data_IF_987796517328
#
_entry.id   IF_987796517328
#
_cell.length_a   1.000
_cell.length_b   1.000
_cell.length_c   1.000
_cell.angle_alpha   90.00
_cell.angle_beta   90.00
_cell.angle_gamma   90.00
#
_symmetry.space_group_name_H-M   'P 1'
#
loop_
_entity.id
_entity.type
_entity.pdbx_description
1 polymer ?
#
# COMPACT_ATOMS: atom_id res chain seq x y z
N UNK A 1 12.42 20.83 1.74
CA UNK A 1 11.58 19.84 2.33
C UNK A 1 12.28 18.84 2.72
N UNK A 2 12.52 18.77 4.18
CA UNK A 2 13.19 17.54 5.39
C UNK A 2 12.81 16.30 4.79
N UNK A 3 13.80 15.32 4.81
CA UNK A 3 14.00 13.83 4.95
C UNK A 3 14.63 13.22 6.06
N UNK A 4 14.57 12.47 6.34
CA UNK A 4 15.42 11.40 7.41
C UNK A 4 16.12 10.22 6.62
N UNK A 5 17.76 10.29 6.95
CA UNK A 5 18.55 9.14 6.36
C UNK A 5 19.49 8.98 7.48
N UNK A 6 19.46 7.71 7.81
CA UNK A 6 19.96 6.99 8.98
C UNK A 6 20.70 7.79 9.72
N UNK A 7 19.65 8.19 10.46
CA UNK A 7 20.57 9.62 11.82
C UNK A 7 20.26 10.92 11.18
N UNK A 8 20.17 11.28 10.23
CA UNK A 8 20.46 12.81 10.12
C UNK A 8 19.04 13.22 10.06
N UNK A 9 18.54 14.38 9.87
CA UNK A 9 17.44 15.51 9.19
C UNK A 9 17.89 16.12 8.12
N UNK A 10 18.24 15.66 7.03
CA UNK A 10 18.50 16.54 5.50
C UNK A 10 17.68 17.32 4.84
N UNK A 11 17.96 18.55 4.31
CA UNK A 11 17.14 19.06 3.03
C UNK A 11 17.43 17.75 1.51
N UNK A 12 15.87 17.50 1.48
CA UNK A 12 15.95 16.25 0.62
C UNK A 12 16.71 16.40 -0.60
N UNK A 13 17.39 17.39 -1.46
CA UNK A 13 18.16 17.34 -2.32
C UNK A 13 19.92 16.99 -1.94
N UNK A 14 19.53 17.43 -0.29
CA UNK A 14 21.53 16.31 -0.03
C UNK A 14 21.20 15.23 0.22
N UNK A 15 20.30 14.53 0.88
CA UNK A 15 20.01 12.95 0.80
C UNK A 15 20.16 12.32 -0.28
N UNK A 16 21.85 11.26 0.03
CA UNK A 16 22.11 10.71 -1.09
C UNK A 16 22.11 9.10 -0.83
N UNK A 17 21.63 7.87 -1.43
CA UNK A 17 21.99 6.67 -0.77
C UNK A 17 23.22 6.37 -1.75
N UNK A 18 24.16 5.24 -0.74
CA UNK A 18 25.21 4.98 -1.56
C UNK A 18 24.61 3.87 -2.82
N UNK A 19 25.62 3.86 -3.56
CA UNK A 19 25.33 3.42 -4.99
C UNK A 19 25.39 1.37 -4.76
N UNK A 20 26.03 1.38 -3.54
CA UNK A 20 26.42 -0.58 -2.82
C UNK A 20 25.52 -0.44 -2.03
N UNK A 21 24.43 0.00 -2.13
CA UNK A 21 23.14 0.06 -0.84
C UNK A 21 22.24 -1.17 -1.65
N UNK A 22 21.74 -2.25 -1.19
CA UNK A 22 21.72 -3.52 -1.50
C UNK A 22 19.90 -3.15 -1.85
N UNK A 23 18.96 -2.42 -1.33
CA UNK A 23 17.79 -1.58 -1.81
C UNK A 23 17.93 -1.30 -3.11
N UNK A 24 19.08 -0.74 -3.65
CA UNK A 24 19.67 0.05 -4.82
C UNK A 24 19.87 -0.81 -5.74
N UNK A 25 20.80 -1.57 -5.70
CA UNK A 25 21.63 -3.00 -6.17
C UNK A 25 20.44 -4.02 -6.45
N UNK A 26 19.46 -4.53 -5.83
CA UNK A 26 18.52 -5.74 -5.57
C UNK A 26 17.23 -5.44 -5.68
N UNK A 27 16.98 -4.34 -4.49
CA UNK A 27 15.22 -4.63 -4.38
C UNK A 27 15.46 -5.09 -3.00
N UNK A 28 16.97 -4.96 -2.05
CA UNK A 28 16.54 -5.80 -1.01
C UNK A 28 16.53 -4.97 0.11
N UNK A 29 15.22 -4.77 0.64
CA UNK A 29 14.38 -3.71 1.63
C UNK A 29 13.05 -3.86 1.20
N UNK A 30 12.12 -3.52 2.66
CA UNK A 30 10.97 -3.25 2.87
C UNK A 30 10.45 -2.02 3.21
N UNK A 31 9.35 -1.52 2.63
CA UNK A 31 9.27 -0.09 2.82
C UNK A 31 7.48 -0.19 3.29
N UNK A 32 7.37 1.11 3.87
CA UNK A 32 5.87 1.52 4.45
C UNK A 32 5.57 2.96 4.09
N UNK A 33 4.19 2.91 4.10
CA UNK A 33 3.58 3.99 3.51
C UNK A 33 1.91 4.07 4.59
N UNK A 34 2.34 5.16 5.39
CA UNK A 34 1.02 5.78 6.85
C UNK A 34 0.32 7.00 6.47
N UNK A 35 -0.48 7.09 6.22
CA UNK A 35 -1.83 8.27 6.19
C UNK A 35 -1.24 8.86 7.96
N UNK A 36 -1.07 10.27 7.46
CA UNK A 36 -1.32 11.20 8.84
C UNK A 36 -2.17 12.25 8.58
N UNK A 37 -2.94 12.13 9.63
CA UNK A 37 -4.07 13.07 9.35
C UNK A 37 -4.04 14.20 10.64
N UNK A 38 -3.98 15.38 10.65
CA UNK A 38 -4.10 16.56 11.13
C UNK A 38 -2.79 16.09 12.09
N UNK A 39 -1.62 15.69 11.60
CA UNK A 39 -0.36 15.24 12.51
C UNK A 39 -0.44 13.98 12.98
N UNK A 40 -1.25 13.51 13.66
CA UNK A 40 -1.72 11.72 13.85
C UNK A 40 -1.88 10.82 13.21
N UNK A 41 -0.81 9.73 13.21
CA UNK A 41 -0.61 8.76 12.22
C UNK A 41 -1.90 7.51 12.68
N UNK A 42 -2.41 7.59 11.07
CA UNK A 42 -3.58 6.56 11.28
C UNK A 42 -3.23 5.22 11.09
N UNK A 43 -3.67 4.16 12.20
CA UNK A 43 -3.08 2.88 12.01
C UNK A 43 -1.41 2.41 12.17
N UNK A 44 -0.65 3.52 12.62
CA UNK A 44 0.53 3.14 13.05
C UNK A 44 1.01 1.78 13.30
N UNK A 45 0.75 1.69 14.62
CA UNK A 45 0.66 0.31 15.05
C UNK A 45 0.66 -1.40 14.23
N UNK A 46 -0.44 -0.79 13.25
CA UNK A 46 -0.97 -2.30 12.31
C UNK A 46 0.65 -1.94 11.14
N UNK A 47 0.82 -0.89 11.04
CA UNK A 47 2.02 -0.32 9.98
C UNK A 47 3.60 -1.35 10.21
N UNK A 48 3.76 -0.65 11.44
CA UNK A 48 4.26 -1.34 12.42
C UNK A 48 4.99 -2.74 12.26
N UNK A 49 4.03 -3.40 13.17
CA UNK A 49 3.63 -4.64 12.97
C UNK A 49 4.40 -5.48 11.69
N UNK A 50 3.57 -4.66 10.73
CA UNK A 50 3.86 -5.21 9.31
C UNK A 50 5.03 -5.27 8.71
N UNK A 51 6.07 -4.07 9.01
CA UNK A 51 6.99 -3.40 8.71
C UNK A 51 8.25 -4.80 9.12
N UNK A 52 7.66 -4.81 11.01
CA UNK A 52 8.47 -5.67 11.63
C UNK A 52 8.29 -7.14 10.73
N UNK A 53 7.19 -8.01 10.16
CA UNK A 53 7.38 -8.90 9.97
C UNK A 53 7.93 -9.19 8.09
N UNK A 54 8.11 -8.07 7.69
CA UNK A 54 8.87 -7.84 6.31
C UNK A 54 10.45 -7.98 6.36
N UNK A 55 11.01 -7.42 7.82
CA UNK A 55 12.02 -7.08 8.10
C UNK A 55 12.70 -8.64 8.34
N UNK A 56 11.71 -9.46 9.11
CA UNK A 56 12.09 -10.52 9.57
C UNK A 56 12.10 -12.01 8.46
N UNK A 57 10.98 -11.74 7.65
CA UNK A 57 11.22 -12.34 6.96
C UNK A 57 12.32 -12.58 5.85
N UNK A 58 12.87 -11.28 5.52
CA UNK A 58 13.59 -10.91 4.91
C UNK A 58 15.22 -11.42 5.86
N UNK A 59 15.04 -11.20 6.79
CA UNK A 59 16.41 -11.22 7.66
C UNK A 59 16.99 -10.18 7.48
N UNK A 60 16.66 -9.23 7.62
CA UNK A 60 16.96 -7.82 8.01
C UNK A 60 16.98 -7.61 9.33
N UNK A 61 17.88 -6.93 9.91
CA UNK A 61 18.14 -6.93 11.56
C UNK A 61 17.54 -5.49 11.58
N UNK A 62 16.65 -5.66 12.41
CA UNK A 62 16.06 -4.10 13.22
C UNK A 62 17.58 -2.77 12.97
N UNK A 63 17.05 -1.79 12.61
CA UNK A 63 17.81 0.01 13.15
C UNK A 63 17.83 -0.35 14.11
N UNK A 64 18.81 0.15 14.83
CA UNK A 64 19.29 0.62 16.26
C UNK A 64 18.58 1.51 16.93
N UNK A 65 17.75 1.31 17.72
CA UNK A 65 16.96 2.26 18.84
C UNK A 65 15.24 2.19 17.86
N UNK A 66 14.98 0.89 16.60
CA UNK A 66 13.66 0.34 16.50
C UNK A 66 13.31 -0.49 17.72
N UNK A 67 12.85 -0.17 18.45
CA UNK A 67 12.31 -1.54 19.33
C UNK A 67 10.73 -1.70 18.97
N UNK A 68 10.45 -3.20 19.00
CA UNK A 68 8.90 -3.32 18.56
C UNK A 68 8.27 -2.27 19.28
N UNK A 69 7.12 -1.87 18.21
CA UNK A 69 6.18 -0.71 18.47
C UNK A 69 6.56 0.81 18.18
N UNK A 70 8.03 1.06 17.85
CA UNK A 70 8.41 1.79 16.93
C UNK A 70 8.44 3.18 16.98
N UNK A 71 8.70 3.32 18.38
CA UNK A 71 8.77 4.71 19.62
C UNK A 71 9.74 5.65 18.03
N UNK A 72 10.46 4.96 18.23
CA UNK A 72 11.81 6.15 17.56
C UNK A 72 11.46 6.36 16.04
N UNK A 73 10.53 5.13 15.37
CA UNK A 73 10.23 5.76 13.79
C UNK A 73 8.89 7.11 13.95
N UNK A 74 8.03 6.71 15.18
CA UNK A 74 6.99 7.51 15.40
C UNK A 74 7.29 9.25 15.24
N UNK A 75 8.72 8.82 16.39
CA UNK A 75 9.13 10.11 16.63
C UNK A 75 9.93 11.21 15.67
N UNK A 76 10.23 10.34 14.70
CA UNK A 76 10.83 10.69 13.19
C UNK A 76 9.66 11.23 12.60
N UNK A 77 8.80 10.61 12.17
CA UNK A 77 7.42 10.96 11.77
C UNK A 77 7.15 12.10 12.12
N UNK A 78 6.73 12.13 13.20
CA UNK A 78 6.23 13.41 13.85
C UNK A 78 6.75 14.82 13.77
N UNK A 79 8.44 14.55 14.11
CA UNK A 79 9.58 15.43 13.60
C UNK A 79 9.22 15.92 12.21
N UNK A 80 8.94 15.33 11.03
CA UNK A 80 9.09 15.20 9.61
C UNK A 80 7.98 15.93 9.55
N UNK A 81 7.07 15.63 9.91
CA UNK A 81 5.92 16.38 9.60
C UNK A 81 5.83 17.50 10.11
N UNK A 82 6.23 17.96 11.47
CA UNK A 82 6.48 19.28 11.85
C UNK A 82 7.64 20.01 10.97
N UNK A 83 8.64 19.66 10.79
CA UNK A 83 9.81 20.17 9.81
C UNK A 83 9.14 20.62 8.56
N UNK A 84 8.12 20.43 8.03
CA UNK A 84 7.58 19.73 6.56
C UNK A 84 6.45 21.04 6.51
N UNK A 85 5.99 21.47 7.76
CA UNK A 85 4.73 22.24 7.80
C UNK A 85 2.87 21.19 7.06
N UNK A 86 3.66 19.85 7.90
CA UNK A 86 2.26 18.86 7.03
C UNK A 86 1.14 18.37 8.23
N UNK A 87 1.52 19.39 9.34
CA UNK A 87 0.72 18.84 11.04
C UNK A 87 -1.06 19.36 10.50
N UNK A 88 -1.22 20.11 9.79
CA UNK A 88 -2.59 20.26 8.99
C UNK A 88 -3.06 19.66 7.77
N UNK A 89 -4.32 19.03 7.86
CA UNK A 89 -4.60 18.30 6.91
C UNK A 89 -4.28 16.91 6.39
N UNK A 90 -4.11 15.90 5.03
CA UNK A 90 -3.90 14.76 4.88
C UNK A 90 -2.20 15.14 4.73
N UNK A 91 -1.47 13.90 5.40
CA UNK A 91 -0.26 13.48 4.48
C UNK A 91 0.36 11.93 4.72
N UNK A 92 1.14 11.85 3.89
CA UNK A 92 1.62 10.77 3.88
C UNK A 92 3.20 10.63 4.03
N UNK A 93 3.83 9.28 5.28
CA UNK A 93 4.58 9.07 5.77
C UNK A 93 5.07 8.27 4.88
N UNK A 94 6.17 7.76 3.91
CA UNK A 94 6.73 7.20 3.83
C UNK A 94 8.16 6.68 4.78
N UNK A 95 8.53 5.34 4.99
CA UNK A 95 9.27 4.78 5.14
C UNK A 95 10.17 3.46 4.65
N UNK A 96 11.45 3.76 4.39
CA UNK A 96 12.08 2.25 3.60
C UNK A 96 13.27 2.32 4.70
N UNK A 97 13.47 0.72 4.61
CA UNK A 97 14.60 0.06 4.88
C UNK A 97 15.08 -1.39 4.14
N UNK A 98 16.43 -0.91 3.97
CA UNK A 98 17.28 -1.80 2.98
C UNK A 98 17.66 -2.55 4.02
N UNK A 99 18.63 -3.52 3.50
CA UNK A 99 19.71 -4.13 3.50
C UNK A 99 20.69 -3.53 4.16
N UNK A 100 20.94 -2.35 3.47
CA UNK A 100 22.39 -1.54 4.26
C UNK A 100 23.06 -1.69 2.72
N UNK A 101 24.37 -0.95 2.97
CA UNK A 101 25.15 -0.76 2.39
C UNK A 101 26.68 -2.26 2.23
N UNK A 102 26.60 -2.90 1.10
CA UNK A 102 27.89 -3.85 1.07
C UNK A 102 28.27 -3.79 0.03
N UNK A 103 29.39 -4.86 -0.26
CA UNK A 103 29.90 -5.63 -1.66
C UNK A 103 28.87 -6.38 -2.17
N UNK A 104 28.79 -6.32 -3.83
CA UNK A 104 27.43 -6.84 -4.64
C UNK A 104 27.89 -8.22 -4.88
N UNK A 105 27.51 -8.78 -3.43
CA UNK A 105 27.57 -10.36 -3.89
C UNK A 105 25.91 -10.63 -3.41
N UNK A 106 25.18 -11.73 -4.52
CA UNK A 106 23.69 -12.72 -4.05
C UNK A 106 23.50 -12.62 -2.35
N UNK A 107 24.90 -13.54 -2.26
CA UNK A 107 24.13 -14.11 -0.31
C UNK A 107 24.25 -12.56 -0.04
N UNK A 108 23.99 -12.71 1.37
CA UNK A 108 23.96 -11.63 2.38
C UNK A 108 25.15 -11.15 3.26
N UNK A 109 25.46 -10.30 3.39
CA UNK A 109 26.38 -9.44 3.87
C UNK A 109 26.66 -10.11 5.48
N UNK A 110 27.63 -10.00 5.95
CA UNK A 110 28.29 -10.17 7.19
C UNK A 110 27.27 -9.91 8.03
N UNK A 111 26.59 -11.07 8.99
CA UNK A 111 26.18 -10.39 10.54
C UNK A 111 26.54 -9.06 11.33
N UNK A 112 25.33 -7.67 11.41
CA UNK A 112 26.13 -6.56 11.95
C UNK A 112 26.37 -5.87 10.65
N UNK A 113 25.94 -5.77 9.37
CA UNK A 113 25.52 -4.59 8.42
C UNK A 113 24.49 -3.79 9.14
N UNK A 114 24.84 -2.40 8.98
CA UNK A 114 24.04 -1.29 9.70
C UNK A 114 23.05 -1.24 8.33
N UNK A 115 21.91 -1.26 8.34
CA UNK A 115 20.59 -1.32 7.38
C UNK A 115 20.46 0.25 7.00
N UNK A 116 20.05 0.84 6.31
CA UNK A 116 19.47 2.16 5.82
C UNK A 116 18.70 2.24 5.88
N UNK A 117 17.97 3.58 6.69
CA UNK A 117 16.73 3.94 6.88
C UNK A 117 16.28 5.37 6.76
N UNK A 118 15.50 5.40 5.66
CA UNK A 118 14.78 6.67 4.85
C UNK A 118 13.28 6.93 4.89
N UNK A 119 12.75 7.57 5.51
CA UNK A 119 11.69 8.40 5.87
C UNK A 119 11.51 10.22 5.25
N UNK A 120 10.73 9.86 4.65
CA UNK A 120 9.69 11.40 3.94
C UNK A 120 8.56 11.24 4.29
N UNK A 121 8.22 12.57 3.78
CA UNK A 121 6.80 13.06 4.46
C UNK A 121 5.99 13.80 3.00
N UNK A 122 4.28 13.68 2.12
CA UNK A 122 4.32 14.70 1.34
C UNK A 122 2.90 14.64 2.02
N UNK A 123 2.39 16.05 1.27
CA UNK A 123 0.94 16.40 1.65
C UNK A 123 0.31 15.47 0.45
N UNK A 124 -0.99 14.73 1.30
CA UNK A 124 -1.80 13.74 0.43
C UNK A 124 -2.92 14.62 0.13
N UNK A 125 -3.20 14.72 -1.41
CA UNK A 125 -4.34 14.98 -2.19
C UNK A 125 -5.18 13.97 -2.74
N UNK A 126 -6.49 13.70 -1.45
CA UNK A 126 -7.11 13.09 -1.57
C UNK A 126 -7.51 13.16 -3.03
N UNK A 127 -7.81 11.79 -4.14
CA UNK A 127 -8.90 11.86 -5.28
C UNK A 127 -10.01 11.71 -5.52
N UNK A 128 -10.83 12.83 -4.85
CA UNK A 128 -12.24 12.49 -4.43
C UNK A 128 -13.27 12.64 -5.85
N UNK A 129 -12.38 13.76 -6.51
CA UNK A 129 -13.42 13.75 -8.08
C UNK A 129 -13.26 12.41 -8.16
N UNK A 130 -12.02 11.70 -8.19
CA UNK A 130 -12.64 10.14 -8.82
C UNK A 130 -13.27 9.56 -8.48
N UNK A 131 -13.27 9.70 -6.92
CA UNK A 131 -13.81 8.78 -6.33
C UNK A 131 -15.36 9.00 -6.47
N UNK A 132 -16.22 10.24 -6.74
CA UNK A 132 -17.17 10.75 -7.14
C UNK A 132 -17.68 10.22 -8.17
N UNK A 133 -16.64 9.90 -9.10
CA UNK A 133 -17.35 9.31 -10.47
C UNK A 133 -16.97 8.02 -10.32
N UNK A 134 -16.30 7.17 -9.79
CA UNK A 134 -16.20 6.24 -9.90
C UNK A 134 -14.79 5.87 -10.74
N UNK A 135 -13.76 5.30 -10.60
CA UNK A 135 -12.33 5.19 -11.14
C UNK A 135 -12.63 3.87 -12.57
N UNK A 136 -12.11 4.06 -13.51
CA UNK A 136 -11.47 3.33 -14.34
C UNK A 136 -10.21 2.37 -14.18
N UNK A 137 -10.35 0.81 -14.08
CA UNK A 137 -9.78 -0.13 -14.47
C UNK A 137 -9.42 -0.64 -14.85
N UNK A 138 -8.42 -1.49 -15.46
CA UNK A 138 -7.94 -2.31 -16.61
C UNK A 138 -7.26 -3.40 -16.07
N UNK A 139 -7.68 -5.03 -16.24
CA UNK A 139 -6.77 -5.98 -16.29
C UNK A 139 -5.48 -6.35 -16.54
N UNK A 140 -4.45 -6.78 -16.15
CA UNK A 140 -3.72 -7.49 -16.46
C UNK A 140 -2.71 -8.70 -15.81
N UNK A 141 -1.85 -9.28 -16.25
CA UNK A 141 -1.36 -10.29 -16.17
C UNK A 141 -0.39 -10.05 -14.92
N UNK A 142 -0.49 -10.68 -13.74
CA UNK A 142 -0.30 -10.69 -12.54
C UNK A 142 1.60 -11.46 -13.19
N UNK A 143 2.54 -10.39 -12.85
CA UNK A 143 4.19 -11.21 -13.41
C UNK A 143 4.76 -10.76 -12.08
N UNK A 144 4.16 -10.57 -11.05
CA UNK A 144 4.74 -10.72 -9.48
C UNK A 144 5.16 -11.79 -9.39
N UNK A 145 6.39 -11.92 -7.98
CA UNK A 145 7.25 -12.69 -7.59
C UNK A 145 6.00 -13.67 -6.77
N UNK A 146 6.54 -14.92 -5.95
CA UNK A 146 5.62 -15.16 -5.21
C UNK A 146 5.57 -15.34 -4.09
N UNK A 147 5.82 -13.91 -3.10
CA UNK A 147 5.48 -13.32 -1.92
C UNK A 147 5.17 -11.92 -2.07
N UNK A 148 3.98 -11.71 -2.70
CA UNK A 148 3.02 -10.47 -2.66
C UNK A 148 2.92 -10.15 -0.66
N UNK A 149 2.69 -10.94 -0.14
CA UNK A 149 2.85 -10.30 1.29
C UNK A 149 3.28 -10.14 1.96
N UNK A 150 4.81 -9.35 1.42
CA UNK A 150 6.00 -8.87 2.09
C UNK A 150 5.77 -7.51 1.15
N UNK A 151 5.96 -6.75 1.60
CA UNK A 151 5.69 -5.29 1.85
C UNK A 151 7.32 -4.91 1.13
N UNK A 152 7.91 -5.18 0.20
CA UNK A 152 9.26 -5.45 -0.37
C UNK A 152 9.54 -3.98 -1.49
N UNK A 153 10.31 -3.19 -1.71
CA UNK A 153 10.59 -2.77 -2.42
C UNK A 153 11.13 -2.86 -3.85
N UNK A 154 10.86 -4.37 -4.24
CA UNK A 154 10.76 -4.73 -6.11
C UNK A 154 9.51 -4.60 -6.34
N UNK A 155 9.57 -3.38 -7.28
CA UNK A 155 7.85 -2.52 -7.44
C UNK A 155 7.82 -3.11 -9.04
N UNK A 156 9.04 -3.42 -9.62
CA UNK A 156 9.10 -3.33 -10.82
C UNK A 156 7.95 -4.14 -11.95
N UNK A 157 7.51 -5.28 -11.24
CA UNK A 157 6.22 -5.53 -12.20
C UNK A 157 4.56 -4.64 -11.16
N UNK A 158 5.02 -3.92 -10.66
CA UNK A 158 3.89 -3.04 -10.14
C UNK A 158 3.78 -1.71 -10.93
N UNK A 159 4.91 -1.03 -11.01
CA UNK A 159 5.42 -0.15 -11.88
C UNK A 159 4.67 -0.08 -13.55
N UNK A 160 5.44 -1.60 -13.75
CA UNK A 160 5.02 -1.44 -15.29
C UNK A 160 3.41 -1.67 -15.57
N UNK A 161 2.80 -2.58 -14.57
CA UNK A 161 1.54 -2.45 -14.60
C UNK A 161 0.57 -0.96 -14.06
N UNK A 162 0.97 -0.62 -13.53
CA UNK A 162 0.51 0.92 -13.06
C UNK A 162 0.66 1.91 -14.55
N UNK A 163 1.72 1.54 -15.07
CA UNK A 163 1.76 2.33 -16.50
C UNK A 163 1.27 2.18 -17.38
N UNK A 164 0.50 0.77 -17.46
CA UNK A 164 -0.20 0.48 -18.40
C UNK A 164 -2.04 0.53 -17.90
N UNK A 165 -2.21 0.88 -16.73
CA UNK A 165 -3.43 1.64 -16.88
C UNK A 165 -3.12 3.34 -17.13
N UNK A 166 -2.42 3.67 -16.76
CA UNK A 166 -2.11 5.30 -17.40
C UNK A 166 -2.13 5.87 -18.33
N UNK A 167 -1.23 4.62 -19.47
CA UNK A 167 -1.37 4.73 -20.73
C UNK A 167 -2.52 4.11 -21.51
N UNK A 168 -3.56 3.58 -20.76
CA UNK A 168 -4.69 3.66 -21.15
C UNK A 168 -5.89 4.54 -20.38
N UNK A 169 -5.52 5.64 -19.80
CA UNK A 169 -6.37 6.44 -18.72
C UNK A 169 -7.14 6.23 -17.83
N UNK A 170 -6.46 4.70 -17.39
CA UNK A 170 -7.45 4.52 -15.97
C UNK A 170 -6.50 4.63 -14.97
N UNK A 171 -7.27 4.65 -13.60
CA UNK A 171 -6.44 4.81 -12.27
C UNK A 171 -6.01 3.52 -11.53
N UNK A 172 -6.14 2.28 -12.08
CA UNK A 172 -5.35 0.85 -11.88
C UNK A 172 -5.57 0.00 -12.37
N UNK A 173 -4.43 -0.58 -12.08
CA UNK A 173 -3.97 -1.82 -13.37
C UNK A 173 -4.72 -2.94 -12.01
N UNK A 174 -5.58 -4.10 -12.41
CA UNK A 174 -5.68 -5.27 -11.72
C UNK A 174 -5.20 -6.58 -12.07
N UNK A 175 -4.39 -7.26 -11.12
CA UNK A 175 -3.35 -8.31 -11.63
C UNK A 175 -4.52 -9.46 -11.27
N UNK A 176 -4.14 -10.10 -12.69
CA UNK A 176 -4.91 -11.68 -12.93
C UNK A 176 -3.98 -12.50 -13.32
N UNK A 177 -3.92 -13.74 -12.07
CA UNK A 177 -2.49 -14.65 -12.01
C UNK A 177 -3.73 -16.24 -12.17
N UNK A 178 -3.44 -17.11 -13.02
CA UNK A 178 -4.32 -18.08 -13.88
C UNK A 178 -5.56 -18.05 -13.54
N UNK A 179 -6.30 -16.54 -14.35
CA UNK A 179 -7.30 -16.77 -14.00
C UNK A 179 -8.16 -16.05 -12.97
N UNK A 180 -7.30 -16.13 -11.67
CA UNK A 180 -7.51 -15.71 -10.89
C UNK A 180 -7.36 -13.77 -10.32
N UNK A 181 -8.35 -12.75 -9.91
CA UNK A 181 -8.31 -12.04 -9.67
C UNK A 181 -7.20 -11.81 -7.63
N UNK A 182 -5.91 -11.27 -7.89
CA UNK A 182 -5.44 -11.10 -6.32
C UNK A 182 -5.70 -9.55 -6.07
N UNK A 183 -4.61 -8.26 -6.58
CA UNK A 183 -5.27 -6.99 -6.07
C UNK A 183 -4.79 -6.57 -7.24
N UNK A 184 -5.01 -5.07 -6.69
CA UNK A 184 -4.23 -4.05 -7.84
C UNK A 184 -2.69 -3.93 -7.96
N UNK A 185 -2.19 -3.11 -8.68
CA UNK A 185 -0.47 -2.42 -8.47
C UNK A 185 -0.40 -1.90 -7.20
N UNK A 186 -1.40 -1.43 -6.92
CA UNK A 186 -0.64 -0.52 -5.48
C UNK A 186 -2.28 -0.52 -4.33
N UNK A 187 -3.00 -1.46 -4.63
CA UNK A 187 -4.40 -1.48 -3.85
C UNK A 187 -5.16 -2.93 -3.88
N UNK A 188 -5.80 -3.46 -2.94
CA UNK A 188 -6.40 -4.58 -2.78
C UNK A 188 -7.74 -4.30 -3.04
N UNK A 189 -8.06 -5.50 -3.37
CA UNK A 189 -9.73 -5.78 -4.46
C UNK A 189 -10.40 -5.91 -3.90
N UNK A 190 -12.21 -5.48 -3.63
CA UNK A 190 -13.34 -5.53 -3.11
C UNK A 190 -14.40 -5.88 -4.31
N UNK A 191 -15.12 -7.21 -4.32
CA UNK A 191 -16.13 -7.43 -5.23
C UNK A 191 -17.37 -7.62 -4.70
N UNK A 192 -18.33 -7.08 -5.06
CA UNK A 192 -19.83 -7.37 -4.80
C UNK A 192 -20.24 -8.17 -5.97
N UNK A 193 -20.94 -9.80 -5.34
CA UNK A 193 -21.59 -10.82 -6.13
C UNK A 193 -22.45 -11.28 -5.24
N UNK A 194 -23.94 -10.67 -5.36
CA UNK A 194 -24.90 -11.06 -4.91
C UNK A 194 -25.17 -10.70 -3.30
N UNK A 195 -25.09 -9.57 -3.16
CA UNK A 195 -25.10 -8.89 -1.87
C UNK A 195 -24.04 -8.88 -1.32
N UNK A 196 -23.07 -9.99 -1.45
CA UNK A 196 -21.93 -10.45 -0.74
C UNK A 196 -20.91 -9.78 -1.44
N UNK A 197 -20.33 -9.23 -0.17
CA UNK A 197 -18.27 -8.58 -0.15
C UNK A 197 -17.26 -9.45 -0.81
N UNK A 198 -16.95 -9.60 -1.68
CA UNK A 198 -15.55 -10.92 -1.74
C UNK A 198 -14.14 -10.25 -1.81
N UNK A 199 -13.39 -10.69 -1.37
CA UNK A 199 -11.63 -10.22 -1.93
C UNK A 199 -11.04 -11.37 -1.61
N UNK A 200 -9.60 -11.35 -2.46
CA UNK A 200 -8.65 -12.35 -2.22
C UNK A 200 -8.33 -12.75 -0.80
N UNK A 201 -8.28 -13.75 0.38
CA UNK A 201 -8.01 -14.15 1.60
C UNK A 201 -6.32 -13.80 1.11
N UNK A 202 -5.70 -12.90 2.53
CA UNK A 202 -4.65 -12.71 2.94
C UNK A 202 -3.40 -14.05 3.00
N UNK A 203 -2.97 -14.29 1.34
CA UNK A 203 -2.01 -15.50 1.25
C UNK A 203 -1.10 -14.60 1.01
N UNK A 204 -0.09 -15.60 0.08
CA UNK A 204 1.27 -14.78 -0.77
C UNK A 204 0.86 -14.50 -1.87
N UNK A 205 -0.63 -14.01 -2.61
CA UNK A 205 -0.10 -14.10 -3.43
C UNK A 205 -0.79 -11.94 -3.71
N UNK A 206 -1.04 -11.86 -2.34
CA UNK A 206 -1.38 -10.21 -1.70
C UNK A 206 -0.99 -9.76 -0.72
N UNK A 207 -0.72 -8.81 -1.16
CA UNK A 207 -0.48 -7.88 0.34
C UNK A 207 -1.46 -7.65 0.91
N UNK A 208 -1.60 -8.27 2.76
CA UNK A 208 -2.45 -8.18 3.69
C UNK A 208 -2.46 -6.39 3.90
N UNK A 209 -3.25 -5.18 3.10
CA UNK A 209 -3.30 -4.15 3.37
C UNK A 209 -4.00 -3.83 4.57
N UNK A 210 -3.15 -2.96 5.17
CA UNK A 210 -3.71 -1.92 6.46
C UNK A 210 -5.34 -1.80 6.40
N UNK A 211 -5.39 -0.43 5.15
CA UNK A 211 -7.07 -0.49 4.45
C UNK A 211 -7.75 -1.16 4.12
N UNK A 212 -7.27 -2.91 4.24
CA UNK A 212 -8.21 -3.66 3.47
C UNK A 212 -8.50 -4.21 4.73
N UNK A 213 -8.04 -4.61 5.86
CA UNK A 213 -8.49 -5.21 6.88
C UNK A 213 -9.16 -4.26 7.73
N UNK A 214 -9.40 -3.06 8.05
CA UNK A 214 -10.43 -1.92 8.84
C UNK A 214 -11.81 -2.38 8.06
N UNK A 215 -11.63 -2.09 6.53
CA UNK A 215 -12.77 -2.74 5.79
C UNK A 215 -13.22 -3.69 5.77
N UNK A 216 -12.88 -4.77 6.24
CA UNK A 216 -12.98 -5.88 6.89
C UNK A 216 -13.97 -5.86 8.10
N UNK A 217 -13.52 -5.50 9.08
CA UNK A 217 -13.72 -5.23 10.28
C UNK A 217 -15.22 -4.28 10.36
N UNK A 218 -15.25 -2.89 9.46
CA UNK A 218 -16.19 -1.84 9.14
C UNK A 218 -17.23 -2.91 8.59
N UNK A 219 -17.36 -3.55 7.40
CA UNK A 219 -18.03 -4.55 6.81
C UNK A 219 -18.70 -5.65 8.15
N UNK A 220 -18.03 -5.75 9.22
CA UNK A 220 -18.83 -6.68 9.93
C UNK A 220 -19.08 -5.61 11.05
N UNK A 221 -18.94 -4.79 11.65
CA UNK A 221 -19.80 -4.01 12.33
C UNK A 221 -21.00 -3.33 11.60
N UNK A 222 -21.19 -3.02 10.12
CA UNK A 222 -22.60 -3.39 9.76
C UNK A 222 -23.32 -4.47 8.60
N UNK A 223 -22.63 -5.04 9.20
CA UNK A 223 -23.52 -6.41 8.95
C UNK A 223 -23.38 -6.96 8.18
N UNK A 224 -22.81 -6.45 7.15
CA UNK A 224 -22.58 -6.61 5.96
C UNK A 224 -21.44 -7.90 5.70
N UNK A 225 -22.17 -8.93 4.58
CA UNK A 225 -21.94 -10.39 4.41
C UNK A 225 -20.58 -10.29 3.88
N UNK A 226 -19.30 -10.73 4.02
CA UNK A 226 -17.92 -10.55 3.87
C UNK A 226 -17.34 -12.20 3.62
N UNK A 227 -17.29 -12.87 2.26
CA UNK A 227 -16.42 -14.02 1.84
C UNK A 227 -14.87 -13.65 1.50
N UNK A 228 -14.29 -14.33 2.63
CA UNK A 228 -12.56 -13.84 1.61
C UNK A 228 -12.17 -14.89 0.57
N UNK A 229 -12.53 -14.77 0.22
CA UNK A 229 -12.53 -15.90 -1.86
C UNK A 229 -11.71 -15.06 -2.48
N UNK A 230 -11.16 -15.89 -3.24
CA UNK A 230 -10.50 -15.36 -4.46
C UNK A 230 -11.35 -15.32 -5.17
N UNK A 231 -11.47 -14.52 -6.25
CA UNK A 231 -12.07 -13.82 -7.64
C UNK A 231 -11.98 -14.54 -9.06
N UNK A 232 -12.69 -15.37 -9.65
CA UNK A 232 -12.78 -15.35 -10.98
C UNK A 232 -12.97 -14.35 -12.03
N UNK A 233 -11.72 -13.52 -12.91
CA UNK A 233 -11.94 -12.82 -13.80
C UNK A 233 -13.42 -13.30 -14.22
N UNK A 234 -13.73 -13.94 -14.34
CA UNK A 234 -15.47 -14.25 -15.36
C UNK A 234 -15.92 -13.80 -14.13
N UNK A 235 -16.27 -13.90 -12.84
CA UNK A 235 -17.02 -13.30 -11.86
C UNK A 235 -16.67 -11.83 -11.95
N UNK A 236 -15.88 -11.46 -12.23
CA UNK A 236 -15.44 -10.18 -11.70
C UNK A 236 -16.23 -9.14 -12.42
N UNK A 237 -15.97 -9.59 -13.93
CA UNK A 237 -17.40 -8.97 -15.28
C UNK A 237 -18.57 -9.10 -14.57
N UNK A 238 -19.07 -9.43 -13.96
CA UNK A 238 -20.56 -9.57 -13.61
C UNK A 238 -20.87 -8.97 -12.32
N UNK A 239 -19.93 -8.55 -11.61
CA UNK A 239 -19.92 -8.04 -10.34
C UNK A 239 -21.21 -6.72 -10.33
N UNK A 240 -22.13 -6.20 -9.02
CA UNK A 240 -22.67 -5.09 -9.19
C UNK A 240 -22.39 -4.17 -8.68
N UNK A 241 -20.41 -3.94 -7.96
CA UNK A 241 -19.31 -3.65 -7.37
C UNK A 241 -18.66 -4.02 -7.58
N UNK A 242 -17.83 -2.85 -7.73
CA UNK A 242 -16.27 -3.33 -7.68
C UNK A 242 -15.27 -1.67 -6.97
N UNK A 243 -14.55 -2.09 -6.09
CA UNK A 243 -13.56 -1.28 -5.02
C UNK A 243 -12.59 -1.50 -4.41
N UNK A 244 -11.65 -0.47 -4.83
CA UNK A 244 -10.30 -0.70 -4.23
C UNK A 244 -9.92 -0.04 -3.16
N UNK A 245 -8.77 -0.56 -2.24
CA UNK A 245 -8.37 -0.26 -0.87
C UNK A 245 -6.98 0.22 -1.15
N UNK A 246 -6.74 1.43 -0.36
CA UNK A 246 -5.05 1.38 0.00
C UNK A 246 -5.03 2.75 0.77
N UNK A 247 -4.30 2.94 1.63
CA UNK A 247 -3.78 3.57 2.30
C UNK A 247 -4.24 5.43 1.93
N UNK A 248 -3.22 5.42 0.69
CA UNK A 248 -3.43 6.99 -0.23
C UNK A 248 -4.64 6.91 -0.75
N UNK A 249 -5.66 5.99 -1.03
CA UNK A 249 -7.04 6.37 -1.95
C UNK A 249 -8.20 5.85 -1.11
N UNK A 250 -8.08 5.28 0.05
CA UNK A 250 -8.81 4.74 0.81
C UNK A 250 -9.77 3.58 0.50
N UNK A 251 -11.13 4.05 0.39
CA UNK A 251 -12.08 3.35 -0.43
C UNK A 251 -12.30 3.85 -2.02
N UNK A 252 -11.81 3.14 -3.07
CA UNK A 252 -11.93 3.82 -4.04
C UNK A 252 -13.12 2.93 -5.17
N UNK A 253 -14.47 3.56 -4.97
CA UNK A 253 -15.36 2.68 -6.10
C UNK A 253 -14.74 2.66 -7.56
N UNK A 254 -15.22 1.21 -8.44
CA UNK A 254 -14.58 1.16 -9.42
C UNK A 254 -16.59 1.34 -10.76
N UNK A 255 -16.15 2.01 -11.28
CA UNK A 255 -17.15 2.06 -12.54
C UNK A 255 -16.91 1.46 -13.39
N UNK A 256 -15.71 1.61 -14.48
CA UNK A 256 -15.54 0.67 -15.44
C UNK A 256 -14.26 0.05 -15.40
N UNK A 257 -14.35 -1.37 -15.72
CA UNK A 257 -13.21 -2.57 -16.05
C UNK A 257 -13.05 -2.91 -17.46
N UNK A 258 -11.86 -2.75 -18.06
CA UNK A 258 -11.70 -3.15 -18.87
C UNK A 258 -12.70 -2.45 -20.30
N UNK A 259 -13.15 -0.96 -20.18
CA UNK A 259 -13.82 -0.59 -20.98
C UNK A 259 -15.42 -0.53 -20.87
N UNK A 260 -15.40 -1.77 -20.16
CA UNK A 260 -17.00 -2.41 -19.55
C UNK A 260 -17.66 -1.47 -18.26
N UNK A 261 -18.86 -1.39 -18.57
CA UNK A 261 -19.41 -1.09 -17.21
C UNK A 261 -19.48 -1.70 -15.83
N UNK A 262 -18.72 -1.59 -14.56
CA UNK A 262 -19.02 -2.57 -13.61
C UNK A 262 -21.31 -1.72 -13.01
N UNK A 263 -21.47 -2.81 -12.92
CA UNK A 263 -22.81 -2.83 -12.35
C UNK A 263 -23.84 -1.52 -13.13
N UNK A 264 -24.33 -0.54 -12.35
CA UNK A 264 -24.43 1.14 -12.66
C UNK A 264 -23.68 1.47 -13.51
N UNK A 265 -22.63 1.36 -13.28
CA UNK A 265 -21.32 2.11 -13.92
C UNK A 265 -20.92 3.46 -13.47
N UNK A 266 -21.67 3.45 -12.08
CA UNK A 266 -21.59 4.09 -10.77
C UNK A 266 -21.06 3.80 -10.04
N UNK A 267 -20.46 5.10 -9.07
CA UNK A 267 -20.15 4.26 -7.10
C UNK A 267 -21.43 3.74 -6.70
N UNK A 268 -21.12 2.33 -6.10
CA UNK A 268 -22.09 1.55 -5.42
C UNK A 268 -21.96 2.16 -4.11
N UNK A 269 -23.43 1.83 -3.83
CA UNK A 269 -24.07 2.26 -2.58
C UNK A 269 -22.82 1.53 -1.19
N UNK A 270 -22.38 0.15 -1.38
CA UNK A 270 -21.31 -0.74 -0.57
C UNK A 270 -20.21 0.32 -0.49
N UNK A 271 -19.38 0.32 -1.35
CA UNK A 271 -18.32 1.29 -1.82
C UNK A 271 -18.30 2.54 -0.71
N UNK A 272 -19.51 2.83 -1.20
CA UNK A 272 -20.14 4.59 -0.61
C UNK A 272 -19.87 4.63 0.60
N UNK A 273 -20.69 3.32 1.81
CA UNK A 273 -21.38 3.60 2.99
C UNK A 273 -19.80 2.83 3.62
N UNK A 274 -19.13 1.76 3.21
CA UNK A 274 -17.64 1.68 3.71
C UNK A 274 -16.80 2.53 3.75
N UNK A 275 -16.35 3.56 2.63
CA UNK A 275 -15.65 5.09 2.94
C UNK A 275 -16.38 6.19 3.78
N UNK A 276 -17.71 6.31 3.45
CA UNK A 276 -17.63 6.81 4.89
C UNK A 276 -17.60 6.76 6.22
N UNK A 277 -17.82 5.24 6.76
CA UNK A 277 -17.30 4.56 8.02
C UNK A 277 -15.85 4.90 8.15
N UNK A 278 -14.82 4.56 7.15
CA UNK A 278 -13.31 5.10 6.87
C UNK A 278 -13.47 6.11 7.53
N UNK A 279 -13.92 7.11 7.13
CA UNK A 279 -13.53 8.39 7.10
C UNK A 279 -13.94 9.03 8.53
N UNK A 280 -15.23 7.98 9.35
CA UNK A 280 -15.69 8.58 10.77
C UNK A 280 -13.92 8.09 11.44
N UNK A 281 -13.63 6.91 11.66
CA UNK A 281 -12.07 6.68 11.73
C UNK A 281 -10.81 7.05 11.48
N UNK A 282 -11.34 8.12 10.74
CA UNK A 282 -10.23 8.80 10.58
C UNK A 282 -9.49 10.03 11.26
#
# INVERSE_FOLDING_TARGET
>A
MRVYLNGEYLEQARAAVSVDDRGFLFGDGVYEVTRARNGRLFEAGRHLRRLERGLEALGIAPPPGFEPGGGALLEIADRLLRDNGLMNGDALVYLEITRGVAERTHHFPPAGTPPTVFLRTNRLAAPDDVRERGATVITTPDLRWERCDLKTVQLLPNVLAKQQAVTAGAFEAVFVRAGIVTEGASTNVFVVIDGAIHTHPATQRILPGITREIVLELAAERGLRVVEQAVPLEELRGASELFLTSTSTEVMPVARLDGGAVGSGRPGPVARQLHAALRERL
#
